data_IF_516526218468
#
_entry.id   IF_516526218468
#
_cell.length_a   1.000
_cell.length_b   1.000
_cell.length_c   1.000
_cell.angle_alpha   90.00
_cell.angle_beta   90.00
_cell.angle_gamma   90.00
#
_symmetry.space_group_name_H-M   'P 1'
#
loop_
_entity.id
_entity.type
_entity.pdbx_description
1 polymer ?
#
# COMPACT_ATOMS: atom_id res chain seq x y z
N UNK A 1 -44.35 23.26 -17.11
CA UNK A 1 -44.25 22.24 -16.47
C UNK A 1 -42.60 21.52 -17.48
N UNK A 2 -41.69 21.67 -16.66
CA UNK A 2 -40.33 20.99 -17.49
C UNK A 2 -39.02 21.56 -17.58
N UNK A 3 -38.36 22.13 -16.46
CA UNK A 3 -36.88 22.72 -17.00
C UNK A 3 -36.42 22.44 -15.93
N UNK A 4 -35.82 21.07 -15.41
CA UNK A 4 -34.83 20.53 -14.22
C UNK A 4 -34.30 19.47 -14.52
N UNK A 5 -33.39 18.77 -15.39
CA UNK A 5 -33.11 18.09 -15.86
C UNK A 5 -31.78 17.94 -15.94
N UNK A 6 -30.86 19.06 -15.74
CA UNK A 6 -29.66 18.72 -16.45
C UNK A 6 -28.50 19.37 -14.90
N UNK A 7 -28.92 19.03 -13.66
CA UNK A 7 -27.91 19.46 -12.98
C UNK A 7 -27.51 18.52 -11.59
N UNK A 8 -27.50 17.02 -11.75
CA UNK A 8 -27.22 15.82 -11.01
C UNK A 8 -26.07 15.07 -11.62
N UNK A 9 -25.17 15.42 -12.85
CA UNK A 9 -24.15 14.50 -12.62
C UNK A 9 -22.83 15.05 -12.30
N UNK A 10 -22.88 15.80 -11.82
CA UNK A 10 -21.46 16.76 -11.53
C UNK A 10 -20.71 15.83 -10.00
N UNK A 11 -21.79 15.66 -9.57
CA UNK A 11 -21.60 15.25 -8.02
C UNK A 11 -21.24 13.85 -7.60
N UNK A 12 -20.96 12.83 -8.30
CA UNK A 12 -20.78 11.66 -8.46
C UNK A 12 -19.41 10.83 -8.01
N UNK A 13 -18.39 11.67 -8.33
CA UNK A 13 -17.04 11.47 -8.30
C UNK A 13 -16.23 11.96 -7.18
N UNK A 14 -16.40 12.99 -6.23
CA UNK A 14 -16.36 13.25 -4.95
C UNK A 14 -16.18 12.35 -4.19
N UNK A 15 -17.09 10.78 -4.21
CA UNK A 15 -17.68 10.15 -3.15
C UNK A 15 -16.76 8.94 -3.42
N UNK A 16 -15.74 8.90 -3.90
CA UNK A 16 -14.88 7.37 -4.09
C UNK A 16 -13.99 7.45 -2.86
N UNK A 17 -13.33 8.80 -2.39
CA UNK A 17 -12.33 9.18 -1.62
C UNK A 17 -12.47 8.75 -0.35
N UNK A 18 -13.88 8.39 0.28
CA UNK A 18 -14.41 8.57 1.90
C UNK A 18 -14.14 6.69 2.30
N UNK A 19 -13.43 5.89 1.23
CA UNK A 19 -14.24 4.52 1.96
C UNK A 19 -12.75 3.65 2.28
N UNK A 20 -11.23 4.63 2.43
CA UNK A 20 -10.52 4.44 3.11
C UNK A 20 -10.43 4.44 4.34
N UNK A 21 -11.62 5.52 5.11
CA UNK A 21 -11.54 5.85 6.45
C UNK A 21 -11.90 4.90 7.52
N UNK A 22 -11.87 4.01 7.19
CA UNK A 22 -12.16 2.85 8.30
C UNK A 22 -11.31 1.87 8.22
N UNK A 23 -10.70 1.37 7.89
CA UNK A 23 -9.84 0.62 7.18
C UNK A 23 -8.36 0.21 8.13
N UNK A 24 -8.36 1.27 9.40
CA UNK A 24 -7.28 1.20 10.64
C UNK A 24 -7.88 0.57 12.05
N UNK A 25 -9.36 0.57 11.75
CA UNK A 25 -10.26 -0.79 12.64
C UNK A 25 -10.67 -1.62 12.39
N UNK A 26 -9.66 -2.58 12.07
CA UNK A 26 -9.40 -4.05 12.13
C UNK A 26 -10.57 -4.85 12.81
N UNK A 27 -11.38 -5.36 12.73
CA UNK A 27 -12.41 -5.61 13.67
C UNK A 27 -12.03 -7.37 13.95
N UNK A 28 -11.25 -7.54 14.69
CA UNK A 28 -10.47 -8.77 15.26
C UNK A 28 -10.67 -8.90 16.90
N UNK A 29 -11.63 -9.02 17.78
CA UNK A 29 -11.38 -9.28 18.65
C UNK A 29 -10.90 -8.38 19.99
N UNK A 30 -11.45 -6.93 20.31
CA UNK A 30 -10.41 -6.32 21.14
C UNK A 30 -10.69 -4.47 21.38
N UNK A 31 -11.86 -4.30 22.02
CA UNK A 31 -11.70 -2.56 22.64
C UNK A 31 -10.75 -2.38 23.06
N UNK A 32 -10.32 -1.60 21.82
CA UNK A 32 -8.77 -0.83 21.90
C UNK A 32 -7.79 0.23 20.95
N UNK A 33 -8.68 0.34 20.03
CA UNK A 33 -8.18 0.93 18.64
C UNK A 33 -7.83 2.40 18.79
N UNK A 34 -6.81 3.17 18.86
CA UNK A 34 -6.30 4.56 19.23
C UNK A 34 -7.20 5.31 18.29
N UNK A 35 -8.03 6.76 18.70
CA UNK A 35 -8.35 7.91 18.16
C UNK A 35 -7.38 8.29 16.67
N UNK A 36 -8.14 8.34 15.88
CA UNK A 36 -7.08 9.59 14.49
C UNK A 36 -6.73 10.07 14.81
N UNK A 37 -5.43 10.95 15.10
CA UNK A 37 -4.99 12.00 15.14
C UNK A 37 -4.13 12.63 13.87
N UNK A 38 -4.13 12.35 12.81
CA UNK A 38 -3.32 12.42 11.38
C UNK A 38 -3.66 11.80 10.66
N UNK A 39 -3.88 12.20 9.50
CA UNK A 39 -3.68 11.27 7.83
C UNK A 39 -3.19 11.69 6.88
N UNK A 40 -1.96 11.55 6.55
CA UNK A 40 -0.91 12.12 5.76
C UNK A 40 -0.49 11.39 4.42
N UNK A 41 -0.67 11.92 3.19
CA UNK A 41 -1.01 11.18 2.24
C UNK A 41 0.77 11.55 1.51
N UNK A 42 1.19 10.44 0.46
CA UNK A 42 2.45 11.34 -0.44
C UNK A 42 2.06 11.44 -1.90
N UNK A 43 3.08 12.17 -2.91
CA UNK A 43 2.45 12.01 -3.89
C UNK A 43 2.13 10.69 -4.57
N UNK A 44 1.64 10.42 -5.88
CA UNK A 44 2.18 9.32 -6.23
C UNK A 44 3.28 9.16 -6.88
N UNK A 45 4.22 7.81 -7.30
CA UNK A 45 5.12 7.81 -7.95
C UNK A 45 5.09 7.17 -9.27
N UNK A 46 4.99 7.19 -10.27
CA UNK A 46 4.84 6.74 -11.60
C UNK A 46 6.20 6.05 -12.11
N UNK A 47 6.04 4.71 -11.87
CA UNK A 47 7.32 3.38 -12.57
C UNK A 47 7.04 3.16 -14.02
N UNK A 48 8.38 3.03 -14.63
CA UNK A 48 8.65 2.65 -15.88
C UNK A 48 9.39 1.22 -16.19
N UNK A 49 8.79 0.37 -16.64
CA UNK A 49 9.99 -1.15 -16.72
C UNK A 49 9.48 -1.71 -18.37
N UNK A 50 10.84 -1.72 -18.89
CA UNK A 50 10.56 -2.12 -20.31
C UNK A 50 11.06 -3.72 -20.14
N UNK A 51 10.12 -4.35 -21.03
CA UNK A 51 10.04 -6.35 -21.13
C UNK A 51 10.67 -6.43 -22.31
N UNK A 52 11.23 -5.87 -23.06
CA UNK A 52 11.82 -6.20 -24.29
C UNK A 52 12.98 -6.86 -23.92
N UNK A 53 13.79 -7.68 -24.91
CA UNK A 53 13.10 -8.48 -25.72
C UNK A 53 12.21 -9.34 -25.80
N UNK A 54 11.61 -9.98 -24.58
CA UNK A 54 11.10 -11.07 -23.70
C UNK A 54 9.41 -10.70 -24.13
N UNK A 55 8.72 -9.66 -24.13
CA UNK A 55 7.75 -9.04 -24.19
C UNK A 55 7.66 -7.65 -25.36
N UNK A 56 6.40 -7.50 -25.89
CA UNK A 56 6.49 -6.37 -26.68
C UNK A 56 5.10 -5.79 -26.01
N UNK A 57 5.41 -4.81 -24.86
CA UNK A 57 4.90 -3.99 -23.97
C UNK A 57 5.82 -3.31 -22.71
N UNK A 58 5.66 -2.01 -22.25
CA UNK A 58 5.92 -1.22 -21.21
C UNK A 58 5.32 -1.69 -19.74
N UNK A 59 5.71 -1.57 -18.95
CA UNK A 59 4.75 -1.69 -17.57
C UNK A 59 4.44 -0.62 -17.05
N UNK A 60 3.55 0.24 -16.78
CA UNK A 60 3.41 1.12 -16.08
C UNK A 60 3.31 0.85 -14.52
N UNK A 61 3.47 1.57 -13.61
CA UNK A 61 3.21 1.26 -12.11
C UNK A 61 3.12 2.35 -11.16
N UNK A 62 1.62 2.60 -10.57
CA UNK A 62 1.32 4.14 -9.83
C UNK A 62 1.48 3.37 -8.49
N UNK A 63 2.60 3.60 -7.83
CA UNK A 63 2.93 3.42 -6.16
C UNK A 63 2.23 4.88 -5.19
N UNK A 64 1.89 4.60 -4.17
CA UNK A 64 1.14 5.79 -3.02
C UNK A 64 1.11 5.41 -1.28
N UNK A 65 1.42 6.16 -0.66
CA UNK A 65 1.53 5.99 0.42
C UNK A 65 0.84 6.75 1.63
N UNK A 66 0.18 6.00 2.64
CA UNK A 66 -0.62 6.97 3.58
C UNK A 66 -0.61 6.39 4.95
N UNK A 67 0.10 7.88 5.65
CA UNK A 67 0.51 7.13 7.23
C UNK A 67 -0.72 7.86 8.21
N UNK A 68 -1.56 6.68 8.45
CA UNK A 68 -2.44 7.30 9.63
C UNK A 68 -1.64 7.11 11.13
N UNK A 69 -1.86 8.21 11.98
CA UNK A 69 -1.53 8.31 13.70
C UNK A 69 -2.66 8.16 13.98
N UNK A 70 -1.96 7.32 15.42
CA UNK A 70 -3.21 7.36 16.76
C UNK A 70 -2.98 7.85 17.50
N UNK A 71 -4.09 8.45 18.78
CA UNK A 71 -3.50 9.09 19.63
C UNK A 71 -2.96 8.24 21.02
N UNK A 72 -2.61 6.49 20.85
CA UNK A 72 -2.10 5.50 21.44
C UNK A 72 -0.48 5.37 21.30
N UNK A 73 -0.06 6.60 20.11
CA UNK A 73 0.84 6.06 19.84
C UNK A 73 1.29 4.94 18.79
N UNK A 74 0.27 4.53 18.49
CA UNK A 74 0.14 3.22 17.30
C UNK A 74 -0.29 4.41 15.53
N UNK A 75 0.80 3.06 15.02
CA UNK A 75 0.30 4.03 13.35
C UNK A 75 0.01 2.66 12.54
N UNK A 76 -0.49 3.26 11.44
CA UNK A 76 -0.95 2.48 9.64
C UNK A 76 -0.37 2.80 9.07
N UNK A 77 0.64 2.31 8.37
CA UNK A 77 1.12 3.13 6.70
C UNK A 77 0.52 2.11 5.74
N UNK A 78 -0.04 2.66 4.47
CA UNK A 78 -0.59 1.57 3.77
C UNK A 78 0.45 1.84 2.78
N UNK A 79 0.62 0.94 1.48
CA UNK A 79 1.29 1.04 0.51
C UNK A 79 0.47 0.58 -0.22
N UNK A 80 -0.14 1.64 -1.77
CA UNK A 80 -1.07 0.91 -2.33
C UNK A 80 -0.27 1.11 -3.87
N UNK A 81 -0.55 -0.30 -4.75
CA UNK A 81 0.31 -0.11 -6.10
C UNK A 81 -0.68 -0.89 -6.94
N UNK A 82 -0.61 -0.33 -7.85
CA UNK A 82 -1.27 -0.45 -9.33
C UNK A 82 -0.24 -0.74 -10.46
N UNK A 83 -0.15 -1.63 -11.49
CA UNK A 83 0.54 -1.94 -12.18
C UNK A 83 -0.76 -2.36 -13.67
N UNK A 84 0.03 -1.41 -15.13
CA UNK A 84 -0.62 -1.63 -16.12
C UNK A 84 0.08 -2.15 -17.17
N UNK A 85 0.09 -3.15 -18.36
CA UNK A 85 0.88 -2.94 -19.16
C UNK A 85 0.00 -1.72 -20.57
N UNK A 86 0.82 -1.73 -21.52
CA UNK A 86 -0.08 -1.10 -22.70
C UNK A 86 -1.14 -0.12 -22.37
N UNK A 87 -0.51 0.58 -20.91
CA UNK A 87 -1.28 1.78 -20.76
C UNK A 87 -1.70 2.82 -21.58
N UNK A 88 -2.68 3.47 -22.43
CA UNK A 88 -3.04 4.51 -23.47
C UNK A 88 -4.09 5.46 -22.26
N UNK A 89 -2.65 6.82 -21.71
CA UNK A 89 -4.11 7.90 -21.35
C UNK A 89 -4.14 9.38 -22.32
N UNK A 90 -5.51 9.20 -22.76
CA UNK A 90 -6.38 10.00 -23.72
C UNK A 90 -5.90 11.60 -23.51
N UNK A 91 -5.33 12.56 -23.87
CA UNK A 91 -5.17 14.09 -24.02
C UNK A 91 -6.36 14.84 -23.67
N UNK A 92 -7.36 14.07 -24.14
CA UNK A 92 -8.31 15.02 -24.18
C UNK A 92 -9.84 14.34 -23.42
N UNK A 93 -9.40 13.76 -22.67
CA UNK A 93 -10.58 12.50 -21.87
C UNK A 93 -9.96 12.10 -20.31
N UNK A 94 -10.43 11.81 -19.44
CA UNK A 94 -10.08 10.99 -18.46
C UNK A 94 -10.69 9.47 -18.27
N UNK A 95 -10.15 9.55 -19.57
CA UNK A 95 -10.26 7.83 -19.52
C UNK A 95 -8.64 7.56 -20.21
N UNK A 96 -8.54 6.10 -19.27
CA UNK A 96 -7.32 5.46 -18.88
C UNK A 96 -7.53 3.98 -19.69
N UNK A 97 -6.94 3.17 -20.66
CA UNK A 97 -6.74 2.02 -21.18
C UNK A 97 -5.90 1.37 -21.00
N UNK A 98 -5.74 0.28 -20.50
CA UNK A 98 -4.63 -0.51 -20.34
C UNK A 98 -5.03 -2.34 -20.16
N UNK A 99 -4.39 -2.78 -19.70
CA UNK A 99 -4.24 -4.41 -19.23
C UNK A 99 -3.74 -4.78 -17.84
N UNK A 100 -4.50 -4.31 -16.81
CA UNK A 100 -4.42 -4.51 -15.20
C UNK A 100 -3.35 -6.02 -15.27
N UNK A 101 -2.31 -5.71 -14.39
CA UNK A 101 -1.17 -6.90 -14.45
C UNK A 101 -1.32 -7.13 -12.95
N UNK A 102 -0.74 -6.31 -11.75
CA UNK A 102 -0.80 -6.84 -10.32
C UNK A 102 -0.92 -5.30 -9.72
N UNK A 103 -1.67 -5.21 -8.71
CA UNK A 103 -2.40 -4.37 -7.99
C UNK A 103 -2.40 -4.62 -6.49
N UNK A 104 -2.19 -4.27 -5.40
CA UNK A 104 -1.88 -4.81 -3.89
C UNK A 104 -2.33 -3.40 -3.04
N UNK A 105 -2.47 -3.55 -1.78
CA UNK A 105 -2.94 -2.76 -0.95
C UNK A 105 -2.29 -3.66 0.53
N UNK A 106 -0.97 -2.62 0.93
CA UNK A 106 -0.23 -3.72 2.20
C UNK A 106 -0.16 -2.62 3.39
N UNK A 107 -0.40 -3.16 4.27
CA UNK A 107 -0.60 -2.08 5.28
C UNK A 107 0.19 -2.54 6.56
N UNK A 108 0.93 -1.65 6.77
CA UNK A 108 1.88 -1.98 8.14
C UNK A 108 1.65 -1.47 9.38
N UNK A 109 1.64 -2.26 10.65
CA UNK A 109 1.11 -1.64 11.63
C UNK A 109 2.61 -1.61 12.60
N UNK A 110 2.23 -0.86 13.37
CA UNK A 110 3.60 -0.63 14.31
C UNK A 110 3.24 0.94 15.20
N UNK A 111 4.43 0.86 16.15
CA UNK A 111 4.36 2.09 17.21
C UNK A 111 5.17 3.64 16.40
N UNK A 112 4.74 4.64 17.11
CA UNK A 112 5.67 5.98 16.41
C UNK A 112 5.62 6.81 17.62
N UNK A 113 6.80 7.49 17.67
CA UNK A 113 6.76 8.61 18.81
C UNK A 113 7.01 10.21 17.50
N UNK A 114 6.99 11.19 18.05
CA UNK A 114 7.01 12.40 17.23
C UNK A 114 7.08 12.90 18.12
N UNK A 115 7.90 14.44 17.07
CA UNK A 115 7.99 15.63 17.53
C UNK A 115 7.79 17.06 16.64
N UNK A 116 7.50 17.83 17.13
CA UNK A 116 7.33 19.51 16.10
C UNK A 116 8.60 19.47 15.31
N UNK A 117 9.23 19.87 14.29
CA UNK A 117 10.31 19.83 13.59
C UNK A 117 10.99 21.33 14.41
N UNK A 118 12.06 21.37 14.54
CA UNK A 118 12.26 23.04 15.42
C UNK A 118 12.93 24.10 14.72
N UNK A 119 12.38 23.74 12.98
CA UNK A 119 12.35 24.56 12.54
C UNK A 119 11.08 25.19 11.76
N UNK A 120 10.27 24.71 11.95
CA UNK A 120 9.00 24.65 11.31
C UNK A 120 7.88 23.78 11.84
N UNK A 121 6.76 25.03 12.76
CA UNK A 121 5.87 24.45 13.25
C UNK A 121 4.66 23.66 12.52
N UNK A 122 4.66 23.57 11.05
CA UNK A 122 3.88 23.21 10.32
C UNK A 122 4.10 21.41 10.35
N UNK A 123 5.12 21.10 10.29
CA UNK A 123 6.44 20.27 10.35
C UNK A 123 6.52 18.82 11.95
N UNK A 124 5.98 17.92 11.42
CA UNK A 124 6.13 16.88 12.63
C UNK A 124 6.76 15.94 12.15
N UNK A 125 8.39 15.29 12.77
CA UNK A 125 8.92 14.61 12.09
C UNK A 125 8.66 13.51 13.36
N UNK A 126 8.69 12.44 12.85
CA UNK A 126 7.83 11.04 12.74
C UNK A 126 8.75 9.78 13.00
N UNK A 127 8.99 9.49 13.52
CA UNK A 127 9.60 7.92 13.85
C UNK A 127 8.59 6.89 14.02
N UNK A 128 8.63 5.57 12.79
CA UNK A 128 7.85 4.57 13.13
C UNK A 128 8.71 3.76 13.36
N UNK A 129 8.64 2.73 13.81
CA UNK A 129 9.04 1.30 14.57
C UNK A 129 9.34 0.48 13.37
N UNK A 130 9.98 -0.44 13.46
CA UNK A 130 10.02 -1.89 12.60
C UNK A 130 8.47 -2.27 12.71
N UNK A 131 7.60 -2.81 11.69
CA UNK A 131 6.58 -3.09 11.54
C UNK A 131 6.22 -4.35 12.45
N UNK A 132 5.24 -4.81 13.69
CA UNK A 132 4.55 -5.50 13.88
C UNK A 132 3.60 -6.65 13.49
N UNK A 133 2.88 -6.12 12.76
CA UNK A 133 1.91 -6.67 11.73
C UNK A 133 1.60 -6.04 10.61
N UNK A 134 1.34 -7.11 9.60
CA UNK A 134 1.01 -6.54 8.21
C UNK A 134 0.06 -7.39 7.82
N UNK A 135 -0.89 -6.66 7.09
CA UNK A 135 -2.12 -7.00 5.99
C UNK A 135 -1.69 -6.36 4.72
N UNK A 136 -2.12 -7.83 3.65
CA UNK A 136 -1.52 -7.61 2.50
C UNK A 136 -3.05 -8.10 1.51
N UNK A 137 -3.25 -7.53 0.77
CA UNK A 137 -4.49 -8.04 -0.69
C UNK A 137 -3.92 -7.49 -1.76
N UNK A 138 -3.50 -8.98 -2.09
CA UNK A 138 -3.29 -8.78 -3.92
C UNK A 138 -4.34 -9.24 -4.72
N UNK A 139 -4.58 -8.43 -5.52
CA UNK A 139 -5.62 -8.44 -7.08
C UNK A 139 -6.68 -8.64 -6.13
N UNK A 140 -7.41 -8.02 -4.97
CA UNK A 140 -8.39 -8.91 -4.50
C UNK A 140 -8.72 -10.28 -4.42
N UNK A 141 -7.57 -11.31 -4.97
CA UNK A 141 -8.10 -12.44 -5.29
C UNK A 141 -6.93 -13.08 -3.75
N UNK A 142 -6.12 -12.57 -3.36
CA UNK A 142 -5.64 -12.99 -2.32
C UNK A 142 -5.16 -11.96 -1.08
N UNK A 143 -5.50 -12.63 0.32
CA UNK A 143 -4.91 -11.83 1.09
C UNK A 143 -4.01 -12.64 2.60
N UNK A 144 -3.86 -11.90 3.21
CA UNK A 144 -2.67 -12.32 4.50
C UNK A 144 -2.84 -11.36 5.49
N UNK A 145 -2.89 -11.60 6.59
CA UNK A 145 -3.01 -11.09 7.81
C UNK A 145 -1.63 -11.80 8.87
N UNK A 146 -0.65 -11.06 9.68
CA UNK A 146 0.57 -11.81 10.75
C UNK A 146 -0.50 -12.45 11.42
N UNK A 147 -1.57 -11.25 12.06
CA UNK A 147 -1.85 -11.19 13.66
C UNK A 147 -2.72 -12.79 13.51
N UNK A 148 -3.61 -13.09 11.97
CA UNK A 148 -4.26 -14.41 12.23
C UNK A 148 -4.21 -14.91 10.87
N UNK A 149 -2.83 -15.47 10.83
CA UNK A 149 -2.05 -16.34 10.10
C UNK A 149 -2.26 -18.17 9.94
N UNK A 150 -2.10 -18.67 8.98
CA UNK A 150 -2.53 -20.02 8.72
C UNK A 150 -1.79 -20.62 8.02
N UNK A 151 -1.40 -21.89 7.63
CA UNK A 151 -0.46 -22.52 7.07
C UNK A 151 -0.87 -22.48 5.66
N UNK A 152 -2.04 -21.80 4.96
CA UNK A 152 -2.36 -21.98 3.32
C UNK A 152 -1.62 -20.53 3.05
N UNK A 153 -2.12 -19.58 4.29
CA UNK A 153 -0.88 -18.15 3.46
C UNK A 153 0.81 -18.44 3.87
N UNK A 154 0.80 -19.38 4.58
CA UNK A 154 2.67 -19.57 4.98
C UNK A 154 2.98 -20.41 3.36
N UNK A 155 2.28 -20.98 3.15
CA UNK A 155 2.31 -21.84 1.62
C UNK A 155 2.51 -20.76 0.27
N UNK A 156 1.82 -19.72 0.19
CA UNK A 156 1.49 -19.04 -0.58
C UNK A 156 2.91 -17.70 -0.88
N UNK A 157 3.31 -17.77 0.24
CA UNK A 157 4.35 -16.32 0.47
C UNK A 157 5.46 -17.06 0.50
N UNK A 158 5.89 -18.34 -0.09
CA UNK A 158 7.27 -19.15 -0.38
C UNK A 158 7.71 -18.49 -1.75
N UNK A 159 8.98 -18.13 -1.33
CA UNK A 159 9.82 -17.59 -2.90
C UNK A 159 9.85 -18.97 -3.56
N UNK A 160 9.32 -18.80 -4.78
CA UNK A 160 9.81 -19.99 -6.03
C UNK A 160 11.55 -20.07 -6.09
N UNK A 161 11.42 -21.21 -5.89
CA UNK A 161 12.86 -21.56 -6.53
C UNK A 161 13.22 -21.12 -8.16
N UNK A 162 14.57 -20.90 -8.80
CA UNK A 162 15.17 -20.51 -9.87
C UNK A 162 14.98 -21.92 -10.51
N UNK A 163 14.49 -22.28 -11.43
CA UNK A 163 15.07 -23.88 -12.17
C UNK A 163 16.51 -23.34 -13.04
N UNK A 164 17.48 -24.09 -12.45
CA UNK A 164 18.91 -23.75 -12.84
C UNK A 164 18.75 -24.04 -14.30
N UNK A 165 18.03 -25.43 -15.18
CA UNK A 165 18.31 -24.96 -16.47
C UNK A 165 16.95 -23.96 -17.38
N UNK A 166 16.26 -23.61 -16.60
CA UNK A 166 15.24 -22.50 -18.24
C UNK A 166 15.51 -21.01 -16.86
N UNK A 167 16.08 -20.81 -16.00
CA UNK A 167 15.93 -19.49 -15.35
C UNK A 167 14.02 -19.39 -14.60
N UNK A 168 13.07 -20.07 -15.13
CA UNK A 168 12.36 -20.15 -14.47
C UNK A 168 11.44 -20.08 -13.14
N UNK A 169 10.67 -19.57 -12.70
CA UNK A 169 10.35 -19.64 -11.44
C UNK A 169 9.51 -21.01 -10.69
N UNK A 170 10.16 -21.51 -9.77
CA UNK A 170 9.23 -23.21 -9.84
C UNK A 170 8.46 -23.03 -8.34
N UNK A 171 7.31 -23.18 -8.35
CA UNK A 171 7.29 -23.59 -6.82
C UNK A 171 7.33 -24.70 -6.07
N UNK A 172 8.14 -24.53 -5.14
CA UNK A 172 8.09 -25.97 -4.64
C UNK A 172 7.07 -26.27 -4.06
N UNK A 173 6.63 -27.82 -4.24
CA UNK A 173 5.20 -28.26 -3.72
C UNK A 173 5.16 -29.50 -2.06
N UNK A 174 6.34 -29.16 -1.92
CA UNK A 174 6.47 -29.69 -0.55
C UNK A 174 7.46 -29.58 0.24
N UNK A 175 7.27 -27.56 0.29
CA UNK A 175 8.04 -26.29 0.65
C UNK A 175 7.33 -26.56 2.14
N UNK A 176 7.91 -26.22 3.16
CA UNK A 176 7.27 -26.33 4.86
C UNK A 176 6.53 -24.82 4.56
N UNK A 177 5.86 -24.28 4.76
CA UNK A 177 4.70 -23.43 4.90
C UNK A 177 5.40 -21.83 5.31
N UNK A 178 6.02 -20.81 5.30
CA UNK A 178 6.51 -20.01 6.08
C UNK A 178 5.41 -19.52 7.48
N UNK A 179 6.38 -19.08 8.43
CA UNK A 179 5.93 -18.93 9.57
C UNK A 179 4.80 -17.22 9.49
N UNK A 180 4.23 -16.96 10.09
CA UNK A 180 4.25 -14.85 10.32
C UNK A 180 5.39 -14.25 10.49
N UNK A 181 6.18 -14.92 11.21
CA UNK A 181 7.35 -14.28 11.87
C UNK A 181 8.58 -14.27 10.37
N UNK A 182 8.59 -15.35 10.05
CA UNK A 182 9.40 -15.30 8.50
C UNK A 182 9.40 -14.85 7.54
N UNK A 183 7.57 -14.07 7.00
CA UNK A 183 6.84 -13.80 6.12
C UNK A 183 7.05 -11.89 6.73
N UNK A 184 6.78 -11.61 8.04
CA UNK A 184 7.26 -10.30 8.69
C UNK A 184 8.39 -9.50 8.13
N UNK A 185 9.63 -10.99 8.61
CA UNK A 185 11.32 -10.09 8.48
C UNK A 185 11.23 -10.20 7.16
N UNK A 186 10.48 -11.07 6.34
CA UNK A 186 11.24 -10.40 4.92
C UNK A 186 10.46 -9.41 4.07
N UNK A 187 9.36 -8.73 5.04
CA UNK A 187 8.73 -7.62 4.28
C UNK A 187 8.71 -6.58 4.97
N UNK A 188 9.06 -6.58 6.49
CA UNK A 188 9.33 -5.44 7.13
C UNK A 188 10.60 -4.24 6.99
N UNK A 189 10.38 -3.23 7.44
CA UNK A 189 11.01 -1.80 7.12
C UNK A 189 11.30 -1.65 8.51
N UNK A 190 12.88 -1.28 8.48
CA UNK A 190 13.99 -0.91 9.79
C UNK A 190 12.88 0.12 10.28
N UNK A 191 13.02 0.54 11.39
CA UNK A 191 12.67 1.92 11.97
C UNK A 191 13.16 3.05 11.10
N UNK A 192 12.14 3.67 10.65
CA UNK A 192 12.40 4.93 9.74
C UNK A 192 11.39 6.36 10.09
N UNK A 193 12.60 7.25 10.20
CA UNK A 193 11.90 9.19 10.33
C UNK A 193 11.82 9.38 8.81
N UNK A 194 10.17 9.84 9.03
CA UNK A 194 9.36 10.79 7.97
C UNK A 194 9.55 11.97 8.46
N UNK A 195 8.94 12.64 7.89
CA UNK A 195 8.32 14.23 8.04
C UNK A 195 7.36 14.82 7.41
N UNK A 196 6.42 14.63 8.29
CA UNK A 196 5.15 14.83 7.72
C UNK A 196 4.74 16.56 7.95
N UNK A 197 4.09 17.08 6.75
CA UNK A 197 2.72 17.94 7.04
C UNK A 197 1.77 18.37 7.73
N UNK A 198 1.70 19.03 8.90
CA UNK A 198 0.55 18.62 9.35
C UNK A 198 -0.55 19.82 8.65
N UNK A 199 -0.48 20.90 7.76
CA UNK A 199 -1.37 21.79 7.42
C UNK A 199 -1.36 21.42 6.12
N UNK A 200 -1.10 20.35 5.46
CA UNK A 200 -0.95 20.12 4.15
C UNK A 200 -1.50 18.40 4.11
N UNK A 201 -1.55 17.87 4.81
CA UNK A 201 -2.01 16.63 5.30
C UNK A 201 -0.73 15.78 4.25
N UNK A 202 0.25 15.92 4.37
CA UNK A 202 0.92 15.48 3.13
C UNK A 202 2.36 14.65 3.18
N UNK A 203 3.04 13.88 3.17
CA UNK A 203 4.68 13.65 3.14
C UNK A 203 5.39 13.12 2.05
N UNK A 204 6.85 13.23 1.94
CA UNK A 204 7.18 12.63 0.98
C UNK A 204 7.42 11.57 0.92
N UNK A 205 7.16 10.92 -0.53
CA UNK A 205 7.30 9.34 -0.65
C UNK A 205 8.64 8.84 0.04
N UNK A 206 8.38 7.43 0.46
CA UNK A 206 9.57 7.48 0.84
C UNK A 206 9.75 5.29 0.39
N UNK A 207 10.84 5.43 -0.88
CA UNK A 207 10.70 3.96 -1.78
C UNK A 207 11.72 3.05 -0.67
N UNK A 208 12.29 3.35 0.23
CA UNK A 208 12.45 2.17 1.35
C UNK A 208 10.65 1.70 2.31
N UNK A 209 10.29 2.07 1.79
CA UNK A 209 8.21 1.39 2.14
C UNK A 209 8.27 0.49 1.51
N UNK A 210 8.69 0.52 0.05
CA UNK A 210 8.46 -0.59 -1.04
C UNK A 210 8.58 -1.65 -0.45
N UNK A 211 7.78 -2.87 -0.72
CA UNK A 211 8.49 -4.24 0.07
C UNK A 211 9.49 -4.46 -1.77
N UNK A 212 10.84 -5.03 -1.02
CA UNK A 212 10.96 -5.63 -2.40
C UNK A 212 10.65 -6.90 -2.41
N UNK A 213 9.61 -7.28 -3.79
CA UNK A 213 9.25 -7.99 -3.95
C UNK A 213 10.69 -8.75 -4.84
#
# INVERSE_FOLDING_TARGET
>A
MKKYAKRLTALALAALMVLSLAACGGNGGGSGGGKVTGVYLSPAQLGYSNMRPQYNYYLTTFDQQEITLMDDNTYCLILSSACFSALELAESTNDAKGNERTNYITKFYGTYTSQVNDLDEDLLDVTLSTPTRVVSSYDQIYWLDTDNWNDDMGKAVIPAQIDPSTGAAVADPNATPWTAEQYLESVAYPETTVQLNTKTASFDFTPGFLVQG
#
